data_IF_422449886707
#
_entry.id   IF_422449886707
#
_cell.length_a   1.000
_cell.length_b   1.000
_cell.length_c   1.000
_cell.angle_alpha   90.00
_cell.angle_beta   90.00
_cell.angle_gamma   90.00
#
_symmetry.space_group_name_H-M   'P 1'
#
loop_
_entity.id
_entity.type
_entity.pdbx_description
1 polymer ?
#
# COMPACT_ATOMS: atom_id res chain seq x y z
N UNK A 1 12.63 3.46 7.18
CA UNK A 1 13.25 2.29 7.22
C UNK A 1 14.70 1.99 5.90
N UNK A 2 14.58 2.71 4.75
CA UNK A 2 15.40 3.17 4.20
C UNK A 2 15.35 1.45 3.31
N UNK A 3 15.09 0.36 2.88
CA UNK A 3 14.23 -0.35 2.44
C UNK A 3 13.61 -0.42 1.01
N UNK A 4 13.63 -1.05 0.09
CA UNK A 4 13.24 -1.15 -1.30
C UNK A 4 11.43 -1.89 -0.48
N UNK A 5 10.61 -1.87 -1.14
CA UNK A 5 9.46 -2.93 -0.74
C UNK A 5 8.62 -2.44 -2.15
N UNK A 6 8.20 -3.75 -2.99
CA UNK A 6 7.51 -3.86 -3.48
C UNK A 6 5.83 -4.60 -3.24
N UNK A 7 4.41 -3.90 -3.21
CA UNK A 7 3.38 -4.67 -2.95
C UNK A 7 3.18 -5.40 -5.05
N UNK A 8 2.98 -6.17 -5.45
CA UNK A 8 2.50 -6.32 -6.43
C UNK A 8 0.78 -6.42 -7.07
N UNK A 9 0.65 -6.74 -8.18
CA UNK A 9 -0.73 -6.25 -8.40
C UNK A 9 -1.59 -7.59 -7.94
N UNK A 10 -2.90 -7.36 -7.39
CA UNK A 10 -3.56 -8.10 -6.68
C UNK A 10 -4.06 -9.33 -7.48
N UNK A 11 -3.69 -10.50 -6.34
CA UNK A 11 -3.85 -11.62 -7.43
C UNK A 11 -2.40 -12.35 -7.76
N UNK A 12 -1.37 -11.31 -8.19
CA UNK A 12 -0.06 -12.51 -8.30
C UNK A 12 0.77 -12.81 -7.35
N UNK A 13 0.71 -12.76 -6.10
CA UNK A 13 1.08 -14.08 -4.91
C UNK A 13 -0.18 -14.34 -4.52
N UNK A 14 -0.12 -15.55 -4.33
CA UNK A 14 -1.22 -16.50 -3.31
C UNK A 14 -1.29 -15.84 -2.12
N UNK A 15 -2.63 -15.75 -1.83
CA UNK A 15 -2.98 -15.33 -0.27
C UNK A 15 -3.35 -16.41 0.75
N UNK A 16 -3.02 -17.54 -0.15
CA UNK A 16 -3.37 -18.62 0.98
C UNK A 16 -2.39 -19.27 2.36
N UNK A 17 -2.14 -19.00 3.05
CA UNK A 17 -2.12 -19.39 4.29
C UNK A 17 -1.61 -17.63 4.97
N UNK A 18 -1.60 -16.97 4.24
CA UNK A 18 -1.98 -15.03 5.02
C UNK A 18 -3.20 -15.37 5.44
N UNK A 19 -2.87 -14.76 6.65
CA UNK A 19 -4.15 -14.14 7.81
C UNK A 19 -4.33 -12.58 7.55
N UNK A 20 -5.48 -13.25 6.60
CA UNK A 20 -6.39 -11.90 6.04
C UNK A 20 -6.81 -10.93 7.31
N UNK A 21 -6.42 -9.73 6.85
CA UNK A 21 -7.14 -8.26 7.43
C UNK A 21 -8.28 -7.82 6.83
N UNK A 22 -7.54 -7.57 5.20
CA UNK A 22 -9.04 -6.55 4.53
C UNK A 22 -9.42 -7.81 2.90
N UNK A 23 -9.46 -8.73 2.96
CA UNK A 23 -9.71 -9.76 1.51
C UNK A 23 -9.56 -9.36 0.56
N UNK A 24 -9.91 -8.28 -0.10
CA UNK A 24 -9.64 -7.72 -1.46
C UNK A 24 -8.80 -6.62 -1.15
N UNK A 25 -8.05 -6.66 -0.87
CA UNK A 25 -6.79 -5.37 -0.69
C UNK A 25 -5.30 -5.83 -0.34
N UNK A 26 -5.18 -6.98 0.89
CA UNK A 26 -4.24 -7.62 0.97
C UNK A 26 -3.42 -8.47 -0.04
N UNK A 27 -2.14 -7.87 -0.12
CA UNK A 27 -0.96 -8.49 -1.12
C UNK A 27 0.22 -8.76 -0.07
N UNK A 28 0.73 -10.02 0.09
CA UNK A 28 1.85 -10.21 0.05
C UNK A 28 2.76 -9.40 -1.08
N UNK A 29 3.90 -9.02 -0.14
CA UNK A 29 5.04 -8.76 -1.70
C UNK A 29 6.25 -8.36 -0.29
N UNK A 30 7.81 -8.62 -1.04
CA UNK A 30 9.06 -8.50 -0.55
C UNK A 30 9.49 -7.04 -0.02
N UNK A 31 10.27 -7.08 1.55
CA UNK A 31 11.14 -5.48 1.23
C UNK A 31 12.46 -6.32 1.74
N UNK A 32 13.18 -5.65 1.01
CA UNK A 32 14.82 -5.87 0.99
C UNK A 32 15.71 -4.95 1.14
N UNK A 33 16.78 -5.16 0.36
CA UNK A 33 17.82 -3.61 0.61
C UNK A 33 18.00 -3.16 -0.69
N UNK A 34 17.33 -3.75 -1.98
CA UNK A 34 17.69 -3.24 -2.65
C UNK A 34 17.11 -3.38 -3.81
N UNK A 35 16.82 -2.89 -4.99
CA UNK A 35 15.47 -3.05 -6.30
C UNK A 35 16.39 -4.40 -7.00
N UNK A 36 17.22 -4.96 -6.75
CA UNK A 36 17.83 -6.36 -7.55
C UNK A 36 16.63 -7.33 -6.65
N UNK A 37 17.08 -7.45 -5.21
CA UNK A 37 16.91 -8.59 -4.66
C UNK A 37 14.96 -8.19 -3.96
N UNK A 38 14.61 -7.52 -4.31
CA UNK A 38 13.30 -7.47 -4.76
C UNK A 38 12.44 -8.00 -5.48
N UNK A 39 13.16 -8.07 -7.21
CA UNK A 39 12.75 -8.15 -8.19
C UNK A 39 12.57 -9.90 -8.37
N UNK A 40 14.25 -10.41 -7.59
CA UNK A 40 14.72 -12.07 -7.28
C UNK A 40 13.66 -12.52 -6.52
N UNK A 41 13.11 -11.99 -5.56
CA UNK A 41 12.11 -12.67 -4.40
C UNK A 41 10.71 -12.46 -4.83
N UNK A 42 10.26 -11.36 -5.55
CA UNK A 42 8.97 -11.06 -5.84
C UNK A 42 8.51 -12.21 -7.31
N UNK A 43 10.06 -12.89 -7.81
CA UNK A 43 9.75 -13.88 -9.18
C UNK A 43 9.64 -15.13 -8.16
N UNK A 44 10.05 -15.44 -6.93
CA UNK A 44 9.99 -16.40 -6.40
C UNK A 44 9.31 -16.79 -5.40
N UNK A 45 8.08 -15.64 -5.27
CA UNK A 45 6.84 -15.55 -4.29
C UNK A 45 5.75 -16.04 -5.34
N UNK A 46 5.59 -15.13 -6.47
CA UNK A 46 4.47 -15.15 -7.29
C UNK A 46 4.57 -16.46 -7.47
N UNK A 47 2.98 -16.81 -8.13
CA UNK A 47 2.52 -18.28 -8.16
C UNK A 47 0.95 -17.88 -8.61
N UNK A 48 0.31 -18.67 -9.48
CA UNK A 48 -0.76 -19.22 -9.01
C UNK A 48 -0.71 -20.37 -8.32
N UNK A 49 -1.86 -19.99 -7.22
CA UNK A 49 -2.34 -21.27 -6.35
C UNK A 49 -3.97 -21.96 -6.36
N UNK A 50 -4.20 -23.13 -6.93
CA UNK A 50 -5.49 -23.94 -6.86
C UNK A 50 -5.99 -23.49 -5.45
N UNK A 51 -5.52 -23.21 -4.43
CA UNK A 51 -6.37 -22.82 -3.12
C UNK A 51 -6.46 -21.62 -2.85
N UNK A 52 -5.95 -20.69 -3.52
CA UNK A 52 -6.25 -19.27 -3.47
C UNK A 52 -7.59 -18.91 -4.93
N UNK A 53 -8.68 -18.91 -5.18
CA UNK A 53 -9.37 -18.56 -6.07
C UNK A 53 -9.17 -17.24 -6.37
N UNK A 54 -8.55 -16.45 -5.66
CA UNK A 54 -8.16 -14.99 -6.31
C UNK A 54 -6.47 -14.51 -6.66
N UNK A 55 -6.24 -15.79 -6.63
CA UNK A 55 -4.62 -15.42 -7.20
C UNK A 55 -4.94 -15.86 -8.93
N UNK A 56 -4.03 -15.56 -9.69
CA UNK A 56 -4.67 -15.13 -11.33
C UNK A 56 -3.42 -15.80 -11.73
N UNK A 57 -4.15 -17.11 -12.77
CA UNK A 57 -2.87 -17.76 -13.96
C UNK A 57 -2.38 -16.72 -14.71
N UNK A 58 -1.68 -16.36 -14.37
CA UNK A 58 -0.59 -15.38 -15.66
C UNK A 58 0.86 -15.87 -15.58
N UNK A 59 1.41 -16.43 -16.25
CA UNK A 59 3.16 -16.29 -16.00
C UNK A 59 3.74 -15.37 -15.40
N UNK A 60 4.39 -15.55 -14.64
CA UNK A 60 5.74 -14.49 -13.92
C UNK A 60 6.61 -14.33 -14.82
N UNK A 61 7.05 -13.00 -14.55
CA UNK A 61 8.07 -12.40 -15.43
C UNK A 61 9.24 -12.85 -14.89
N UNK A 62 10.22 -12.70 -15.94
CA UNK A 62 11.18 -12.53 -15.18
C UNK A 62 11.74 -10.88 -14.88
N UNK A 63 11.50 -10.51 -13.76
CA UNK A 63 11.71 -9.22 -13.24
C UNK A 63 13.05 -8.79 -13.13
N UNK A 64 14.02 -9.83 -12.33
CA UNK A 64 15.52 -9.05 -12.88
C UNK A 64 15.93 -8.45 -13.84
N UNK A 65 15.42 -9.08 -15.61
CA UNK A 65 15.94 -9.00 -16.87
C UNK A 65 16.16 -7.80 -16.95
N UNK A 66 14.50 -7.20 -16.27
CA UNK A 66 13.99 -5.81 -16.18
C UNK A 66 15.25 -4.72 -16.11
N UNK A 67 15.57 -4.99 -14.91
CA UNK A 67 16.80 -3.86 -14.18
C UNK A 67 17.78 -3.82 -15.47
N UNK A 68 18.20 -2.32 -15.46
CA UNK A 68 19.06 -1.28 -16.44
C UNK A 68 18.37 -1.34 -17.70
N UNK A 69 17.08 -1.92 -17.69
CA UNK A 69 16.46 -1.38 -19.32
C UNK A 69 16.22 0.35 -19.46
N UNK A 70 15.96 0.51 -20.82
CA UNK A 70 15.69 1.91 -21.03
C UNK A 70 14.49 2.43 -20.78
N UNK A 71 14.77 3.63 -20.15
CA UNK A 71 13.40 4.33 -19.83
C UNK A 71 13.23 5.28 -20.94
N UNK A 72 14.12 5.50 -21.63
CA UNK A 72 13.84 6.58 -22.86
C UNK A 72 12.64 6.49 -23.67
N UNK A 73 11.84 8.00 -23.48
CA UNK A 73 10.21 7.86 -24.02
C UNK A 73 9.52 7.31 -23.23
N UNK A 74 9.51 6.69 -21.78
CA UNK A 74 8.37 6.23 -20.92
C UNK A 74 7.80 7.53 -20.45
N UNK A 75 6.12 7.27 -20.40
CA UNK A 75 5.68 8.92 -19.73
C UNK A 75 5.25 8.37 -18.53
N UNK A 76 6.10 9.27 -17.75
CA UNK A 76 5.74 9.02 -15.92
C UNK A 76 4.67 10.00 -15.63
N UNK A 77 3.75 9.87 -15.27
CA UNK A 77 2.71 10.76 -14.76
C UNK A 77 2.91 10.98 -13.39
N UNK A 78 3.00 12.47 -13.05
CA UNK A 78 2.51 13.08 -12.24
C UNK A 78 1.43 13.24 -11.27
N UNK A 79 0.84 12.60 -10.34
CA UNK A 79 -0.55 13.15 -10.07
C UNK A 79 -0.66 14.73 -9.37
N UNK A 80 -1.72 15.90 -10.21
CA UNK A 80 -1.45 17.12 -9.25
C UNK A 80 -2.50 16.82 -7.94
N UNK A 81 -3.31 16.02 -7.65
CA UNK A 81 -3.86 15.38 -6.47
C UNK A 81 -3.28 15.25 -5.30
N UNK A 82 -2.02 14.85 -5.49
CA UNK A 82 -1.08 14.38 -4.45
C UNK A 82 -0.32 15.25 -3.82
N UNK A 83 -0.51 16.81 -4.81
CA UNK A 83 -0.01 17.59 -3.71
C UNK A 83 -0.87 18.52 -3.06
N UNK A 84 -0.50 18.11 -1.65
CA UNK A 84 -1.19 17.92 -0.53
C UNK A 84 -1.00 19.47 0.33
N UNK A 85 -1.67 20.46 0.69
CA UNK A 85 -1.31 21.17 1.48
C UNK A 85 -0.72 21.26 2.74
N UNK A 86 0.19 21.79 2.79
CA UNK A 86 1.12 21.66 4.27
C UNK A 86 2.31 20.40 4.24
N UNK A 87 2.35 20.01 2.70
CA UNK A 87 3.22 19.21 2.44
C UNK A 87 4.74 19.39 2.97
N UNK A 88 5.84 18.90 3.90
CA UNK A 88 6.74 19.15 4.19
C UNK A 88 7.80 19.40 2.84
N UNK A 89 8.64 20.20 2.74
CA UNK A 89 9.80 21.00 2.08
C UNK A 89 10.64 19.63 1.74
N UNK A 90 10.81 18.93 2.52
CA UNK A 90 11.47 17.87 2.11
C UNK A 90 11.48 16.80 1.02
N UNK A 91 10.08 16.46 1.13
CA UNK A 91 9.02 15.83 0.53
C UNK A 91 8.80 16.15 -0.41
N UNK A 92 8.43 17.22 -0.93
CA UNK A 92 8.42 18.45 -1.99
C UNK A 92 9.83 18.59 -2.58
N UNK A 93 11.31 18.30 -2.04
CA UNK A 93 12.27 18.73 -2.73
C UNK A 93 12.41 17.36 -3.42
N UNK A 94 12.46 15.98 -2.26
CA UNK A 94 12.35 14.71 -2.75
C UNK A 94 11.62 13.83 -4.18
N UNK A 95 10.39 14.48 -3.83
CA UNK A 95 9.48 14.29 -5.22
C UNK A 95 10.28 15.02 -6.43
N UNK A 96 10.72 16.24 -6.40
CA UNK A 96 11.23 17.00 -7.55
C UNK A 96 12.74 15.87 -7.79
N UNK A 97 13.37 15.57 -7.29
CA UNK A 97 14.70 14.97 -7.25
C UNK A 97 14.35 13.69 -8.28
N UNK A 98 12.96 13.05 -7.51
CA UNK A 98 12.59 11.84 -8.37
C UNK A 98 12.42 11.89 -9.54
N UNK A 99 11.47 13.37 -9.89
CA UNK A 99 11.03 13.42 -11.21
C UNK A 99 12.33 13.82 -12.19
N UNK A 100 13.53 14.78 -11.49
CA UNK A 100 14.58 14.58 -12.20
C UNK A 100 15.48 13.77 -12.85
N UNK A 101 15.47 12.46 -11.69
CA UNK A 101 16.47 11.23 -11.70
C UNK A 101 15.50 10.83 -12.86
N UNK A 102 14.37 10.25 -13.30
CA UNK A 102 13.49 10.11 -14.34
C UNK A 102 13.97 10.87 -15.93
N UNK A 103 13.48 11.68 -15.44
CA UNK A 103 13.57 12.79 -16.86
C UNK A 103 15.23 12.63 -17.52
N UNK A 104 16.37 12.65 -16.48
CA UNK A 104 17.94 12.39 -17.09
C UNK A 104 18.07 11.31 -17.41
N UNK A 105 17.05 10.20 -17.26
CA UNK A 105 17.17 8.61 -17.98
C UNK A 105 16.61 8.76 -19.07
N UNK A 106 16.21 10.18 -19.38
CA UNK A 106 15.34 9.78 -20.54
C UNK A 106 13.56 10.02 -21.00
N UNK A 107 12.86 9.71 -20.18
CA UNK A 107 11.69 9.26 -18.99
C UNK A 107 10.95 10.99 -19.63
N UNK A 108 9.75 10.68 -20.15
CA UNK A 108 9.22 12.26 -20.77
C UNK A 108 7.99 12.06 -19.00
N UNK A 109 8.03 13.14 -18.63
CA UNK A 109 7.06 13.85 -17.28
C UNK A 109 6.10 14.51 -17.80
N UNK A 110 4.66 14.11 -17.40
CA UNK A 110 3.35 14.24 -18.04
C UNK A 110 2.33 14.63 -16.69
N UNK A 111 1.69 15.60 -16.42
CA UNK A 111 1.18 15.59 -15.01
C UNK A 111 -0.19 14.90 -15.69
N UNK A 112 -0.59 14.50 -14.76
CA UNK A 112 -2.12 13.38 -14.55
C UNK A 112 -2.91 14.09 -13.37
N UNK A 113 -4.18 13.89 -13.38
CA UNK A 113 -5.56 13.84 -13.00
C UNK A 113 -6.27 12.94 -12.06
N UNK A 114 -6.35 12.93 -10.87
CA UNK A 114 -6.81 11.56 -10.06
C UNK A 114 -7.51 11.80 -8.96
N UNK A 115 -9.02 12.34 -9.80
CA UNK A 115 -9.61 13.44 -9.29
C UNK A 115 -10.22 12.48 -7.96
N UNK A 116 -10.51 11.44 -7.58
CA UNK A 116 -11.08 10.43 -6.76
C UNK A 116 -10.21 10.51 -5.64
N UNK A 117 -9.00 11.25 -5.36
CA UNK A 117 -8.19 10.41 -4.27
C UNK A 117 -8.14 11.28 -3.26
N UNK A 118 -8.82 12.00 -2.51
CA UNK A 118 -9.19 12.79 -1.81
C UNK A 118 -10.02 11.82 -0.95
N UNK A 119 -11.10 10.86 -1.59
CA UNK A 119 -11.92 9.99 -0.86
C UNK A 119 -11.23 8.76 -0.99
N UNK A 120 -10.12 8.37 -1.48
CA UNK A 120 -9.25 7.11 -1.30
C UNK A 120 -9.19 6.50 0.63
N UNK A 121 -8.78 7.70 1.26
CA UNK A 121 -8.50 7.07 2.74
C UNK A 121 -9.86 7.17 3.22
N UNK A 122 -10.62 7.73 3.35
CA UNK A 122 -12.16 7.17 4.17
C UNK A 122 -12.80 6.22 3.49
N UNK A 123 -13.15 5.99 2.28
CA UNK A 123 -13.52 4.69 1.17
C UNK A 123 -12.59 3.66 1.96
N UNK A 124 -11.38 3.68 2.17
CA UNK A 124 -10.62 2.37 2.79
C UNK A 124 -10.36 1.68 4.21
N UNK A 125 -10.77 3.27 5.11
CA UNK A 125 -10.92 2.65 6.63
C UNK A 125 -12.49 2.36 6.94
N UNK A 126 -13.52 2.46 5.64
CA UNK A 126 -14.76 1.61 5.76
C UNK A 126 -14.38 0.56 5.03
N UNK A 127 -13.99 -0.15 3.96
CA UNK A 127 -14.18 -1.17 3.26
C UNK A 127 -12.89 -2.03 4.00
N UNK A 128 -12.08 -1.72 4.81
CA UNK A 128 -10.80 -2.53 5.08
C UNK A 128 -11.51 -3.09 6.45
N UNK A 129 -12.07 -2.25 7.65
CA UNK A 129 -12.51 -2.63 8.86
C UNK A 129 -13.77 -3.39 8.64
N UNK A 130 -14.63 -3.07 7.26
CA UNK A 130 -15.77 -4.19 7.15
C UNK A 130 -15.37 -5.30 6.88
N UNK A 131 -14.51 -5.66 6.38
CA UNK A 131 -13.48 -7.10 5.99
C UNK A 131 -13.42 -7.30 6.82
N UNK A 132 -12.40 -6.97 7.74
CA UNK A 132 -11.96 -7.06 8.49
C UNK A 132 -12.68 -7.62 10.25
N UNK A 133 -13.97 -6.96 9.92
CA UNK A 133 -15.09 -7.59 11.27
C UNK A 133 -15.45 -8.89 10.98
N UNK A 134 -15.83 -9.32 9.66
CA UNK A 134 -15.81 -10.67 9.25
C UNK A 134 -14.63 -11.54 8.76
N UNK A 135 -13.21 -11.17 8.63
CA UNK A 135 -12.06 -12.33 8.58
C UNK A 135 -11.86 -12.26 9.99
N UNK A 136 -11.92 -11.34 10.57
CA UNK A 136 -11.38 -11.63 12.25
C UNK A 136 -12.71 -12.65 13.05
N UNK A 137 -13.37 -13.04 12.89
CA UNK A 137 -14.57 -13.07 13.59
C UNK A 137 -14.12 -14.59 13.92
N UNK A 138 -13.32 -15.23 13.23
CA UNK A 138 -13.33 -16.77 13.48
C UNK A 138 -11.98 -16.58 14.69
N UNK A 139 -11.83 -15.79 14.81
CA UNK A 139 -10.75 -15.71 16.59
C UNK A 139 -11.76 -15.76 17.60
N UNK A 140 -12.03 -16.87 17.91
CA UNK A 140 -13.07 -17.01 18.77
C UNK A 140 -13.02 -17.72 20.60
N UNK A 141 -11.55 -18.48 19.95
CA UNK A 141 -11.31 -19.71 21.46
C UNK A 141 -11.74 -20.80 20.87
N UNK A 142 -12.75 -21.35 19.98
CA UNK A 142 -13.19 -22.67 20.00
C UNK A 142 -12.27 -23.35 19.57
N UNK A 143 -11.53 -22.89 18.26
CA UNK A 143 -10.95 -23.95 17.71
C UNK A 143 -9.14 -24.05 18.00
N UNK A 144 -9.14 -22.90 18.20
CA UNK A 144 -7.59 -22.74 18.65
C UNK A 144 -7.32 -21.21 19.17
N UNK A 145 -5.79 -20.76 19.68
CA UNK A 145 -5.85 -19.90 20.00
C UNK A 145 -5.86 -19.39 21.76
N UNK A 146 -6.07 -18.03 22.18
CA UNK A 146 -6.37 -17.74 23.69
C UNK A 146 -7.63 -18.22 23.36
N UNK A 147 -8.28 -18.70 25.19
CA UNK A 147 -9.29 -18.94 25.64
C UNK A 147 -9.83 -18.32 26.59
N UNK A 148 -10.73 -17.64 26.90
CA UNK A 148 -11.07 -17.18 28.67
C UNK A 148 -12.47 -17.47 29.05
N UNK A 149 -12.52 -18.60 29.49
CA UNK A 149 -13.66 -18.77 30.43
C UNK A 149 -14.80 -18.10 30.66
N UNK A 150 -15.75 -18.26 30.44
CA UNK A 150 -17.13 -17.71 30.54
C UNK A 150 -18.42 -18.79 31.11
N UNK A 151 -19.47 -17.91 31.78
CA UNK A 151 -20.72 -19.06 32.13
C UNK A 151 -21.41 -19.28 31.16
N UNK A 152 -21.52 -19.21 29.95
CA UNK A 152 -22.32 -19.98 28.60
C UNK A 152 -21.04 -19.67 27.47
N UNK A 153 -21.21 -19.67 26.67
CA UNK A 153 -20.76 -19.85 25.04
C UNK A 153 -20.55 -18.36 24.44
N UNK A 154 -21.52 -17.59 24.98
CA UNK A 154 -21.73 -16.21 24.49
C UNK A 154 -20.22 -15.10 25.57
N UNK A 155 -20.33 -14.91 27.00
CA UNK A 155 -19.60 -14.59 27.45
C UNK A 155 -18.18 -15.19 27.26
N UNK A 156 -17.69 -17.29 27.01
CA UNK A 156 -16.41 -17.22 26.79
C UNK A 156 -16.07 -16.37 25.09
N UNK A 157 -17.00 -15.95 24.59
CA UNK A 157 -16.50 -15.33 23.14
C UNK A 157 -16.00 -13.71 23.28
N UNK A 158 -17.38 -13.40 24.62
CA UNK A 158 -16.94 -11.97 24.61
C UNK A 158 -15.71 -11.54 25.63
N UNK A 159 -15.12 -12.36 26.28
CA UNK A 159 -14.17 -12.52 26.86
C UNK A 159 -12.80 -12.96 26.42
N UNK A 160 -12.95 -13.92 26.01
CA UNK A 160 -12.19 -13.84 24.74
C UNK A 160 -11.29 -13.01 24.01
N UNK A 161 -12.23 -12.81 23.17
CA UNK A 161 -12.23 -11.31 22.25
C UNK A 161 -11.44 -9.87 22.87
N UNK A 162 -12.45 -9.67 24.09
CA UNK A 162 -12.05 -8.63 24.40
C UNK A 162 -10.36 -8.69 25.43
N UNK A 163 -9.95 -9.93 25.71
CA UNK A 163 -8.41 -10.52 26.62
C UNK A 163 -7.75 -9.84 25.23
N UNK A 164 -8.28 -10.56 24.13
CA UNK A 164 -6.91 -11.35 22.61
C UNK A 164 -6.42 -9.89 22.10
N UNK A 165 -7.43 -9.13 21.60
CA UNK A 165 -7.68 -8.28 21.04
C UNK A 165 -6.95 -6.69 21.41
N UNK A 166 -6.24 -6.05 20.75
CA UNK A 166 -6.04 -4.66 21.02
C UNK A 166 -6.61 -3.90 20.70
N UNK A 167 -6.77 -2.59 21.84
CA UNK A 167 -7.39 -1.57 21.64
C UNK A 167 -7.73 -0.88 19.56
N UNK A 168 -6.93 -1.26 19.01
CA UNK A 168 -6.68 -0.89 17.49
C UNK A 168 -7.64 -1.79 16.78
N UNK A 169 -7.38 -2.84 16.98
CA UNK A 169 -7.84 -4.13 16.46
C UNK A 169 -9.81 -4.15 17.20
N UNK A 170 -9.51 -3.82 18.10
CA UNK A 170 -11.06 -3.76 18.42
C UNK A 170 -11.96 -2.48 18.21
N UNK A 171 -11.10 -1.90 17.91
CA UNK A 171 -12.10 -0.24 17.34
C UNK A 171 -12.16 -0.50 15.84
N UNK A 172 -11.54 -1.13 15.17
CA UNK A 172 -11.62 -1.61 13.51
C UNK A 172 -12.61 -2.46 13.21
N UNK A 173 -12.64 -3.75 14.38
CA UNK A 173 -14.20 -4.81 14.44
C UNK A 173 -14.81 -3.91 14.60
N UNK A 174 -15.35 -2.79 15.66
CA UNK A 174 -16.77 -2.02 16.05
C UNK A 174 -17.14 -1.15 14.76
N UNK A 175 -16.49 -0.50 14.16
CA UNK A 175 -16.59 0.26 12.98
C UNK A 175 -17.13 -0.94 11.79
N UNK A 176 -16.18 -1.72 11.51
CA UNK A 176 -16.68 -2.54 10.26
C UNK A 176 -18.09 -2.83 10.63
N UNK A 177 -18.18 -3.62 11.24
CA UNK A 177 -19.43 -4.27 11.95
C UNK A 177 -20.66 -3.03 12.09
N UNK A 178 -20.35 -1.53 12.35
CA UNK A 178 -21.69 -0.92 12.17
C UNK A 178 -21.49 -0.84 10.70
N UNK A 179 -20.85 -0.29 9.69
CA UNK A 179 -20.76 -0.34 8.58
C UNK A 179 -21.58 -1.15 7.81
N UNK A 180 -21.59 -2.43 8.08
CA UNK A 180 -22.06 -3.68 7.51
C UNK A 180 -23.72 -3.89 8.29
N UNK A 181 -23.50 -2.60 9.23
CA UNK A 181 -25.60 -2.98 9.93
C UNK A 181 -26.32 -2.81 8.87
N UNK A 182 -27.31 -3.60 9.47
CA UNK A 182 -28.56 -3.29 8.56
C UNK A 182 -29.34 -1.57 8.58
N UNK A 183 -29.79 -0.93 7.73
CA UNK A 183 -29.55 0.58 7.59
C UNK A 183 -28.37 1.35 7.34
N UNK A 184 -27.26 0.72 7.82
CA UNK A 184 -25.96 1.75 7.28
C UNK A 184 -25.24 0.94 6.07
N UNK A 185 -25.70 -0.11 5.72
CA UNK A 185 -24.64 -0.82 4.49
C UNK A 185 -24.90 -0.03 3.49
N UNK A 186 -25.97 0.06 3.17
CA UNK A 186 -26.20 1.15 1.42
C UNK A 186 -25.24 2.83 1.63
N UNK A 187 -25.73 3.10 2.86
CA UNK A 187 -24.92 4.01 3.09
C UNK A 187 -23.85 4.39 3.17
N UNK A 188 -23.19 3.56 3.87
CA UNK A 188 -21.77 3.42 4.25
C UNK A 188 -20.55 2.73 3.20
N UNK A 189 -21.15 0.96 3.41
CA UNK A 189 -20.51 0.53 2.96
C UNK A 189 -20.43 -0.05 1.01
N UNK A 190 -21.83 0.03 0.72
CA UNK A 190 -21.19 0.19 -0.40
C UNK A 190 -21.53 1.26 -1.56
N UNK A 191 -21.48 2.83 -0.33
CA UNK A 191 -20.70 3.44 -0.96
C UNK A 191 -19.58 3.96 -1.21
N UNK A 192 -18.79 3.60 -0.38
CA UNK A 192 -17.18 3.26 -0.01
C UNK A 192 -16.81 2.38 -1.60
N UNK A 193 -17.42 1.16 -1.93
CA UNK A 193 -17.19 0.41 -2.99
C UNK A 193 -17.43 1.21 -4.12
N UNK A 194 -18.47 2.10 -4.61
CA UNK A 194 -18.65 2.66 -5.70
C UNK A 194 -17.43 3.86 -5.76
N UNK A 195 -17.06 4.45 -4.42
CA UNK A 195 -15.90 5.54 -4.82
C UNK A 195 -14.25 4.32 -5.10
N UNK A 196 -14.45 2.98 -4.36
CA UNK A 196 -13.45 2.64 -5.07
C UNK A 196 -13.41 2.00 -6.42
N UNK A 197 -14.33 2.13 -7.26
CA UNK A 197 -14.71 1.89 -8.40
C UNK A 197 -14.11 3.60 -9.56
N UNK A 198 -14.75 4.65 -8.43
CA UNK A 198 -13.96 5.30 -9.48
C UNK A 198 -12.58 5.84 -9.45
N UNK A 199 -12.04 5.50 -8.18
CA UNK A 199 -10.55 5.39 -7.69
C UNK A 199 -9.61 4.58 -8.87
N UNK A 200 -10.22 3.71 -9.23
CA UNK A 200 -9.98 2.39 -10.27
C UNK A 200 -9.43 3.17 -11.63
N UNK A 201 -10.98 3.71 -11.99
CA UNK A 201 -11.33 4.46 -13.15
C UNK A 201 -10.20 5.68 -13.18
N UNK A 202 -9.99 6.06 -12.23
CA UNK A 202 -8.99 7.65 -12.55
C UNK A 202 -8.13 6.63 -12.64
N UNK A 203 -7.01 5.80 -12.19
CA UNK A 203 -5.87 4.97 -12.98
C UNK A 203 -6.26 4.75 -14.25
N UNK A 204 -7.11 3.78 -14.99
CA UNK A 204 -7.23 3.42 -15.90
C UNK A 204 -7.26 4.36 -17.09
N UNK A 205 -7.93 5.76 -16.95
CA UNK A 205 -8.25 6.82 -17.64
C UNK A 205 -6.94 7.10 -17.76
N UNK A 206 -5.52 7.56 -16.68
CA UNK A 206 -4.30 7.60 -16.64
C UNK A 206 -3.48 6.97 -17.60
N UNK A 207 -3.40 5.49 -17.46
CA UNK A 207 -2.70 4.51 -18.43
C UNK A 207 -3.39 4.38 -19.39
N UNK A 208 -4.50 4.55 -19.94
CA UNK A 208 -5.22 4.74 -21.24
C UNK A 208 -4.64 5.70 -22.14
N UNK A 209 -4.55 6.58 -21.35
CA UNK A 209 -3.76 8.10 -22.04
C UNK A 209 -2.23 8.32 -22.02
N UNK A 210 -1.61 6.61 -22.08
CA UNK A 210 -0.53 6.59 -22.66
C UNK A 210 0.64 6.67 -21.34
N UNK A 211 0.24 6.64 -19.80
CA UNK A 211 0.87 6.87 -19.07
C UNK A 211 1.64 5.32 -18.56
N UNK A 212 2.70 4.99 -18.48
CA UNK A 212 3.84 4.00 -18.28
C UNK A 212 3.53 4.12 -16.59
N UNK A 213 4.11 4.20 -16.06
CA UNK A 213 4.14 4.83 -14.30
C UNK A 213 4.05 5.94 -13.90
N UNK A 214 3.51 5.92 -12.98
CA UNK A 214 3.18 7.03 -11.68
C UNK A 214 3.79 7.53 -10.90
N UNK A 215 4.87 8.39 -10.73
CA UNK A 215 5.67 8.64 -10.09
C UNK A 215 4.92 9.38 -8.35
N UNK A 216 5.08 9.18 -7.31
CA UNK A 216 4.72 9.72 -6.29
C UNK A 216 5.31 9.68 -4.73
N UNK A 217 5.52 10.65 -3.91
CA UNK A 217 5.88 9.98 -2.47
C UNK A 217 5.68 8.64 -1.80
N UNK A 218 6.15 8.09 -1.26
CA UNK A 218 6.24 6.95 -0.47
C UNK A 218 5.14 7.42 0.59
N UNK A 219 5.75 8.16 1.64
CA UNK A 219 5.23 8.93 2.57
C UNK A 219 5.19 10.50 2.66
N UNK A 220 4.23 10.74 3.65
CA UNK A 220 3.76 12.47 3.42
C UNK A 220 4.91 13.18 4.28
N UNK A 221 5.84 12.47 5.46
CA UNK A 221 6.39 12.88 6.16
C UNK A 221 7.52 11.66 6.30
N UNK A 222 8.83 12.12 7.39
CA UNK A 222 9.41 11.07 7.55
C UNK A 222 9.31 9.89 8.89
N UNK A 223 10.01 9.12 9.11
CA UNK A 223 9.61 8.44 10.36
C UNK A 223 9.52 9.19 11.66
N UNK A 224 7.95 9.01 12.16
CA UNK A 224 7.79 9.97 13.30
C UNK A 224 8.40 9.11 14.51
N UNK A 225 8.81 9.47 15.78
CA UNK A 225 9.41 8.74 16.97
C UNK A 225 8.15 7.88 17.22
N UNK A 226 8.69 7.01 18.35
CA UNK A 226 8.19 5.59 19.52
C UNK A 226 7.48 6.78 20.51
N UNK A 227 6.35 6.60 20.87
CA UNK A 227 5.54 7.44 21.53
C UNK A 227 5.27 8.74 21.23
N UNK A 228 4.70 9.35 20.63
CA UNK A 228 4.45 10.87 19.71
C UNK A 228 3.10 10.72 19.65
N UNK A 229 3.30 11.71 21.52
CA UNK A 229 2.24 11.96 21.89
C UNK A 229 0.83 12.45 20.46
N UNK A 230 1.25 13.07 19.92
CA UNK A 230 0.38 13.94 18.91
C UNK A 230 -0.47 12.90 17.98
N UNK A 231 0.43 12.15 17.69
CA UNK A 231 0.44 10.86 16.77
C UNK A 231 -0.64 9.52 17.67
N UNK A 232 -0.39 9.82 18.92
CA UNK A 232 -0.79 8.79 19.81
C UNK A 232 -2.18 9.07 20.12
N UNK A 233 -2.65 10.30 20.22
CA UNK A 233 -3.87 11.11 20.59
C UNK A 233 -4.72 11.43 19.58
N UNK A 234 -4.07 11.68 17.93
CA UNK A 234 -5.03 11.88 17.09
C UNK A 234 -5.19 10.64 15.61
N UNK A 235 -6.05 9.51 15.82
CA UNK A 235 -5.71 8.74 14.76
C UNK A 235 -5.91 8.83 13.17
N UNK A 236 -6.81 9.97 13.73
CA UNK A 236 -6.81 10.52 11.78
C UNK A 236 -5.52 10.97 11.56
N UNK A 237 -4.46 11.68 12.07
CA UNK A 237 -3.45 11.99 11.53
C UNK A 237 -2.24 10.57 11.02
N UNK A 238 -2.91 9.82 12.68
CA UNK A 238 -1.91 7.99 11.64
C UNK A 238 -1.94 7.90 10.43
N UNK A 239 -3.59 7.82 9.73
CA UNK A 239 -3.91 7.27 8.70
C UNK A 239 -3.52 8.23 7.80
N UNK A 240 -3.22 9.63 7.91
CA UNK A 240 -2.89 10.48 6.71
C UNK A 240 -1.46 9.99 6.37
N UNK A 241 -0.60 9.14 6.93
CA UNK A 241 0.45 8.61 6.54
C UNK A 241 0.42 7.69 4.84
N UNK A 242 -1.16 7.45 4.81
CA UNK A 242 -1.22 6.71 3.90
C UNK A 242 -2.18 6.98 2.86
N UNK A 243 -2.18 8.69 2.69
CA UNK A 243 -2.54 9.15 1.58
C UNK A 243 -2.16 8.80 0.40
N UNK A 244 -1.10 8.69 0.30
CA UNK A 244 -0.50 8.25 -1.12
C UNK A 244 -0.43 6.67 -1.62
N UNK A 245 -0.46 5.86 -0.51
CA UNK A 245 -0.68 4.08 -0.79
C UNK A 245 -1.69 3.85 -0.76
N UNK A 246 -2.73 4.06 0.04
CA UNK A 246 -4.40 3.45 -0.21
C UNK A 246 -4.46 3.23 -1.06
N UNK A 247 -5.24 4.33 -2.30
CA UNK A 247 -5.13 4.75 -3.35
C UNK A 247 -4.69 3.35 -4.56
N UNK A 248 -3.42 2.70 -4.27
CA UNK A 248 -3.03 1.80 -4.79
C UNK A 248 -3.85 0.07 -4.65
N UNK A 249 -4.10 -0.03 -3.42
CA UNK A 249 -4.84 -0.91 -3.01
C UNK A 249 -6.35 -0.94 -3.25
N UNK A 250 -6.77 0.05 -3.19
CA UNK A 250 -8.06 0.37 -3.67
C UNK A 250 -8.19 0.07 -5.17
N UNK A 251 -7.41 0.45 -5.89
CA UNK A 251 -6.86 0.00 -7.44
C UNK A 251 -6.65 -1.32 -7.37
N UNK A 252 -5.96 -2.15 -6.63
CA UNK A 252 -5.65 -3.62 -6.83
C UNK A 252 -4.18 -3.28 -8.09
N UNK A 253 -3.40 -2.13 -7.94
CA UNK A 253 -2.61 -2.09 -8.71
C UNK A 253 -0.57 -2.83 -7.80
N UNK A 254 0.25 -2.71 -8.80
CA UNK A 254 1.33 -3.00 -8.11
C UNK A 254 1.87 -1.44 -8.13
N UNK A 255 2.64 -1.49 -6.95
CA UNK A 255 3.66 -0.74 -6.31
C UNK A 255 4.68 -0.78 -5.78
N UNK A 256 5.98 -0.12 -5.83
CA UNK A 256 7.17 -0.44 -5.39
C UNK A 256 7.89 1.14 -4.83
N UNK A 257 8.01 0.73 -3.59
CA UNK A 257 9.11 2.02 -3.04
C UNK A 257 10.31 1.85 -2.99
N UNK A 258 11.52 3.57 -3.09
CA UNK A 258 12.08 2.97 -3.34
C UNK A 258 12.93 3.91 -2.59
N UNK A 259 14.04 3.82 -1.61
CA UNK A 259 14.42 5.21 -0.77
C UNK A 259 15.39 6.52 -1.51
N UNK A 260 14.97 7.31 -1.45
CA UNK A 260 15.41 8.39 -2.56
C UNK A 260 15.98 10.03 -2.15
N UNK A 261 16.60 9.67 -0.42
CA UNK A 261 16.94 10.87 0.20
C UNK A 261 17.06 10.54 1.70
N UNK A 262 17.11 11.58 2.70
CA UNK A 262 17.05 11.53 3.78
C UNK A 262 16.01 13.06 3.78
N UNK A 263 15.24 13.71 4.93
CA UNK A 263 15.62 14.27 5.39
C UNK A 263 16.11 15.52 6.44
N UNK A 264 15.56 16.75 6.20
CA UNK A 264 17.32 17.36 6.96
C UNK A 264 17.44 16.81 8.35
N UNK A 265 17.17 15.92 9.14
CA UNK A 265 17.32 14.84 10.64
C UNK A 265 17.75 13.84 9.98
N UNK A 266 18.25 14.06 8.98
CA UNK A 266 18.96 12.26 8.14
C UNK A 266 18.22 11.36 7.95
N UNK A 267 16.89 11.22 8.76
CA UNK A 267 15.85 10.26 8.25
C UNK A 267 15.56 9.44 6.92
N UNK A 268 15.46 8.47 6.41
CA UNK A 268 15.88 7.95 5.16
C UNK A 268 14.08 8.16 4.37
N UNK A 269 13.81 8.89 3.62
CA UNK A 269 12.34 9.01 2.44
C UNK A 269 12.52 8.59 1.24
N UNK A 270 11.64 8.25 1.04
CA UNK A 270 10.94 6.91 -0.03
C UNK A 270 9.93 7.74 -1.06
N UNK A 271 10.70 7.20 -2.82
CA UNK A 271 9.33 7.54 -3.53
C UNK A 271 8.97 6.27 -4.22
N UNK A 272 7.73 6.45 -4.64
CA UNK A 272 6.92 5.13 -4.79
C UNK A 272 6.49 5.10 -6.26
N UNK A 273 6.44 4.33 -7.04
CA UNK A 273 6.21 4.22 -8.66
C UNK A 273 5.38 3.41 -8.46
N UNK A 274 4.12 3.63 -9.49
CA UNK A 274 2.59 2.98 -9.22
C UNK A 274 2.43 2.62 -10.55
N UNK A 275 2.05 1.28 -10.66
CA UNK A 275 2.12 0.27 -12.27
C UNK A 275 0.54 0.09 -13.33
N UNK A 276 1.07 -0.40 -13.99
CA UNK A 276 -0.35 -1.15 -14.71
C UNK A 276 0.01 -2.70 -14.12
N UNK A 277 -1.59 -3.09 -14.29
CA UNK A 277 -1.86 -4.46 -12.89
C UNK A 277 -1.11 -5.14 -13.93
N UNK A 278 -0.19 -6.48 -13.33
CA UNK A 278 0.55 -7.22 -13.81
C UNK A 278 1.45 -6.97 -14.69
N UNK A 279 2.43 -5.44 -14.73
CA UNK A 279 3.42 -5.02 -15.54
C UNK A 279 4.27 -4.39 -14.29
N UNK A 280 5.11 -5.41 -13.50
CA UNK A 280 5.83 -5.17 -12.11
C UNK A 280 7.35 -4.96 -12.82
N UNK A 281 7.70 -5.89 -14.14
CA UNK A 281 8.52 -5.19 -15.05
C UNK A 281 8.94 -3.72 -15.05
N UNK A 282 8.17 -2.81 -15.65
CA UNK A 282 8.08 -1.54 -15.82
C UNK A 282 8.58 -0.65 -14.25
N UNK A 283 7.96 -1.18 -13.22
CA UNK A 283 8.29 -1.22 -11.75
C UNK A 283 9.46 -1.25 -11.27
N UNK A 284 10.57 -2.26 -11.68
CA UNK A 284 11.40 -2.53 -11.71
C UNK A 284 12.45 -1.73 -12.06
N UNK A 285 12.13 -1.43 -13.87
CA UNK A 285 12.98 -0.93 -14.74
C UNK A 285 13.00 0.78 -13.78
N UNK A 286 12.26 1.31 -13.60
CA UNK A 286 12.01 2.74 -13.24
C UNK A 286 12.54 3.23 -11.63
N UNK A 287 12.14 1.88 -11.37
CA UNK A 287 12.64 2.11 -9.59
C UNK A 287 14.59 2.11 -9.61
N UNK A 288 15.07 0.84 -10.23
CA UNK A 288 15.97 0.72 -10.89
C UNK A 288 17.09 2.01 -10.96
N UNK A 289 16.36 2.67 -12.04
CA UNK A 289 16.65 3.75 -12.53
C UNK A 289 17.08 5.12 -10.99
N UNK A 290 16.01 5.07 -10.43
CA UNK A 290 15.93 5.83 -9.42
C UNK A 290 17.45 5.59 -8.15
N UNK A 291 17.32 4.29 -7.47
CA UNK A 291 18.00 3.52 -7.01
C UNK A 291 19.91 3.43 -7.59
N UNK A 292 19.82 3.91 -8.74
CA UNK A 292 21.42 4.68 -9.22
C UNK A 292 21.59 5.38 -9.13
N UNK A 293 20.66 6.36 -9.31
CA UNK A 293 20.87 8.32 -9.17
C UNK A 293 20.89 8.62 -7.27
N UNK A 294 20.23 8.03 -6.86
CA UNK A 294 19.86 8.31 -5.27
C UNK A 294 20.97 7.68 -4.31
N UNK A 295 21.47 6.73 -4.95
CA UNK A 295 22.35 5.38 -3.78
C UNK A 295 21.72 4.86 -2.96
N UNK A 296 22.35 3.76 -1.85
CA UNK A 296 22.07 3.46 -1.40
C UNK A 296 21.68 4.03 0.19
N UNK A 297 20.37 3.54 0.87
CA UNK A 297 20.64 3.95 1.92
C UNK A 297 20.29 2.71 2.76
N UNK A 298 21.49 3.22 4.17
CA UNK A 298 21.61 2.38 4.90
C UNK A 298 21.22 3.24 6.46
N UNK A 299 20.34 2.81 6.83
CA UNK A 299 19.94 4.16 8.01
C UNK A 299 21.01 3.38 9.38
N UNK A 300 21.65 3.99 10.19
CA UNK A 300 21.98 3.37 11.38
C UNK A 300 21.67 2.67 12.32
N UNK A 301 22.42 1.34 12.81
CA UNK A 301 21.60 0.73 13.86
C UNK A 301 21.49 1.44 15.31
N UNK A 302 19.68 2.36 15.79
CA UNK A 302 19.52 2.84 16.11
C UNK A 302 18.68 2.26 17.74
N UNK A 303 18.81 0.42 17.51
CA UNK A 303 18.47 -0.28 18.60
C UNK A 303 19.94 -0.97 18.71
#
# INVERSE_FOLDING_TARGET
>A
TGTVGIKPTYGRCSRFGMVAFASSLDQAGPITRDVRDAAIMLKSMASADARDTTSVDLPVPDYEKALGGSVKGMKIGIPKEYRVDGMPEDINALWQKGIDFLRHAGAEIVEISLPHTKYALPAYYIVAPAEASSNLARYDGVRYGLRVPGKDIVSMYENTRAAGFGWEVKRRIMIGTYVLSAGYYDAYYLKAQKVRTLIKKDFEDAFHAGVDAILTPATPSAAFRIGDEELAADPVKMYLNDIFTVTVNMAGLPGISVPAGTDHSGLPLGLQLIGKPFEEETLFKTAHVIEQAAGRFTPSRWW
#
